data_IF_881183065029
#
_entry.id   IF_881183065029
#
_cell.length_a   1.000
_cell.length_b   1.000
_cell.length_c   1.000
_cell.angle_alpha   90.00
_cell.angle_beta   90.00
_cell.angle_gamma   90.00
#
_symmetry.space_group_name_H-M   'P 1'
#
loop_
_entity.id
_entity.type
_entity.pdbx_description
1 polymer ?
#
# COMPACT_ATOMS: atom_id res chain seq x y z
N UNK A 1 -19.70 -29.09 -12.51
CA UNK A 1 -18.79 -27.54 -12.19
C UNK A 1 -17.86 -27.67 -10.91
N UNK A 2 -16.48 -27.83 -11.00
CA UNK A 2 -15.55 -27.65 -9.96
C UNK A 2 -15.76 -25.89 -9.78
N UNK A 3 -16.43 -25.59 -8.55
CA UNK A 3 -16.55 -24.41 -7.32
C UNK A 3 -14.94 -23.90 -7.51
N UNK A 4 -14.36 -23.26 -8.70
CA UNK A 4 -13.23 -22.88 -7.81
C UNK A 4 -13.21 -21.57 -7.06
N UNK A 5 -12.59 -21.93 -5.53
CA UNK A 5 -13.25 -21.19 -4.56
C UNK A 5 -12.81 -19.96 -4.70
N UNK A 6 -12.87 -18.59 -4.86
CA UNK A 6 -12.34 -17.07 -4.87
C UNK A 6 -11.25 -17.28 -4.39
N UNK A 7 -10.78 -16.85 -4.44
CA UNK A 7 -9.32 -16.39 -4.06
C UNK A 7 -8.61 -15.17 -4.28
N UNK A 8 -8.26 -13.90 -3.28
CA UNK A 8 -8.44 -12.83 -3.62
C UNK A 8 -6.48 -12.05 -3.12
N UNK A 9 -6.11 -11.44 -3.56
CA UNK A 9 -5.21 -10.60 -3.46
C UNK A 9 -5.24 -9.46 -3.50
N UNK A 10 -4.90 -8.60 -2.74
CA UNK A 10 -5.11 -7.14 -2.44
C UNK A 10 -3.71 -6.23 -2.41
N UNK A 11 -2.97 -5.53 -3.47
CA UNK A 11 -2.06 -4.53 -3.42
C UNK A 11 -2.52 -3.33 -3.64
N UNK A 12 -2.02 -2.70 -1.77
CA UNK A 12 -2.16 -1.15 -1.92
C UNK A 12 -1.02 -0.28 -2.53
N UNK A 13 -0.56 0.55 -3.24
CA UNK A 13 0.69 1.20 -3.63
C UNK A 13 0.79 0.33 -4.70
N UNK A 14 -0.27 -0.08 -5.60
CA UNK A 14 0.14 -1.39 -6.83
C UNK A 14 1.17 -0.17 -7.93
N UNK A 15 0.78 0.86 -7.98
CA UNK A 15 1.49 2.07 -9.15
C UNK A 15 3.21 2.47 -8.66
N UNK A 16 3.37 1.96 -7.88
CA UNK A 16 4.68 2.11 -7.14
C UNK A 16 5.69 0.97 -7.34
N UNK A 17 7.04 0.90 -8.00
CA UNK A 17 7.93 0.16 -8.02
C UNK A 17 8.06 -0.94 -7.93
N UNK A 18 7.71 -1.18 -6.02
CA UNK A 18 7.73 -2.22 -5.38
C UNK A 18 5.80 -3.06 -5.53
N UNK A 19 4.97 -2.02 -5.55
CA UNK A 19 3.80 -2.43 -5.37
C UNK A 19 3.32 -3.36 -7.05
N UNK A 20 4.11 -2.53 -8.25
CA UNK A 20 3.82 -3.27 -9.55
C UNK A 20 4.39 -4.63 -9.71
N UNK A 21 5.51 -4.98 -9.06
CA UNK A 21 6.64 -6.13 -9.21
C UNK A 21 5.67 -7.32 -8.16
N UNK A 22 4.93 -6.71 -7.43
CA UNK A 22 4.18 -7.44 -6.48
C UNK A 22 3.01 -8.08 -7.49
N UNK A 23 2.57 -6.83 -7.74
CA UNK A 23 1.05 -7.34 -9.07
C UNK A 23 1.60 -8.25 -10.03
N UNK A 24 2.64 -7.96 -10.69
CA UNK A 24 3.65 -8.87 -11.55
C UNK A 24 3.77 -10.34 -11.03
N UNK A 25 4.11 -10.27 -9.88
CA UNK A 25 4.49 -11.82 -9.47
C UNK A 25 3.51 -12.63 -9.14
N UNK A 26 2.12 -11.89 -8.71
CA UNK A 26 0.62 -12.53 -8.12
C UNK A 26 0.32 -13.37 -9.06
N UNK A 27 0.11 -12.23 -10.98
CA UNK A 27 -0.23 -12.44 -12.26
C UNK A 27 0.97 -13.73 -12.50
N UNK A 28 1.98 -14.15 -12.16
CA UNK A 28 3.01 -14.66 -12.48
C UNK A 28 2.70 -16.71 -12.22
N UNK A 29 2.13 -15.93 -10.41
CA UNK A 29 2.06 -17.08 -9.73
C UNK A 29 0.17 -18.11 -9.91
N UNK A 30 -0.14 -16.87 -10.53
CA UNK A 30 -1.68 -17.83 -10.88
C UNK A 30 -2.14 -18.62 -9.98
N UNK A 31 -2.26 -18.57 -8.56
CA UNK A 31 -3.24 -19.09 -7.42
C UNK A 31 -4.25 -18.45 -6.95
N UNK A 32 -4.13 -16.78 -7.55
CA UNK A 32 -5.86 -16.02 -7.15
C UNK A 32 -6.60 -15.31 -8.63
N UNK A 33 -7.97 -15.88 -8.01
CA UNK A 33 -8.80 -15.67 -9.17
C UNK A 33 -8.83 -14.22 -9.36
N UNK A 34 -8.48 -13.05 -8.40
CA UNK A 34 -8.80 -11.94 -8.30
C UNK A 34 -7.39 -11.30 -7.71
N UNK A 35 -7.03 -10.15 -8.40
CA UNK A 35 -6.01 -9.39 -7.77
C UNK A 35 -6.15 -7.96 -7.88
N UNK A 36 -6.64 -7.39 -6.83
CA UNK A 36 -6.86 -6.03 -6.81
C UNK A 36 -5.94 -5.38 -6.68
N UNK A 37 -5.69 -4.35 -7.94
CA UNK A 37 -4.49 -3.29 -7.73
C UNK A 37 -4.91 -2.04 -7.24
N UNK A 38 -5.11 -1.40 -6.02
CA UNK A 38 -5.22 -0.18 -5.76
C UNK A 38 -4.14 0.87 -5.49
N UNK A 39 -3.96 1.93 -6.72
CA UNK A 39 -3.56 2.87 -6.91
C UNK A 39 -4.10 4.29 -6.48
N UNK A 40 -2.75 5.16 -6.43
CA UNK A 40 -3.50 7.15 -5.75
C UNK A 40 -4.11 7.39 -7.38
N UNK A 41 -4.64 8.45 -7.73
CA UNK A 41 -5.50 8.90 -8.88
C UNK A 41 -4.50 9.79 -9.62
N UNK A 42 -3.60 10.57 -8.98
CA UNK A 42 -3.00 11.03 -9.91
C UNK A 42 -2.07 10.00 -10.83
N UNK A 43 -1.85 8.90 -10.25
CA UNK A 43 -1.03 7.97 -11.58
C UNK A 43 -1.54 7.74 -12.96
N UNK A 44 -2.80 7.88 -12.76
CA UNK A 44 -3.69 7.23 -14.19
C UNK A 44 -3.99 8.36 -15.13
N UNK A 45 -3.98 9.50 -15.13
CA UNK A 45 -3.82 10.65 -16.21
C UNK A 45 -2.60 10.05 -17.36
N UNK A 46 -2.30 9.16 -17.46
CA UNK A 46 -1.52 8.52 -18.31
C UNK A 46 -1.67 7.40 -19.23
N UNK A 47 -2.88 7.09 -19.05
CA UNK A 47 -3.85 6.04 -19.85
C UNK A 47 -3.95 4.88 -19.36
N UNK A 48 -4.34 3.86 -19.48
CA UNK A 48 -5.16 2.61 -19.03
C UNK A 48 -3.46 1.80 -18.40
N UNK A 49 -4.28 1.55 -16.79
CA UNK A 49 -2.98 0.62 -16.26
C UNK A 49 -2.64 -0.61 -16.59
N UNK A 50 -1.24 -0.98 -17.05
CA UNK A 50 -0.49 -1.53 -17.55
C UNK A 50 -1.28 -3.07 -17.30
N UNK A 51 -2.25 -3.32 -15.98
CA UNK A 51 -2.76 -4.48 -15.83
C UNK A 51 -3.76 -4.70 -16.44
N UNK A 52 -4.73 -3.39 -16.91
CA UNK A 52 -5.96 -3.64 -17.74
C UNK A 52 -6.01 -5.66 -18.73
N UNK A 53 -5.13 -5.12 -19.12
CA UNK A 53 -4.58 -6.43 -20.00
C UNK A 53 -5.00 -8.22 -19.49
N UNK A 54 -5.17 -7.71 -18.07
CA UNK A 54 -4.91 -9.30 -17.33
C UNK A 54 -6.59 -9.32 -16.71
N UNK A 55 -7.14 -10.21 -17.11
CA UNK A 55 -8.59 -9.78 -17.31
C UNK A 55 -9.24 -10.82 -15.80
N UNK A 56 -7.99 -10.84 -15.08
CA UNK A 56 -8.23 -11.49 -13.34
C UNK A 56 -7.38 -10.27 -12.31
N UNK A 57 -7.13 -8.79 -13.21
CA UNK A 57 -6.82 -8.25 -12.53
C UNK A 57 -7.78 -6.82 -12.27
N UNK A 58 -8.04 -6.03 -10.99
CA UNK A 58 -9.17 -5.25 -10.76
C UNK A 58 -8.74 -4.25 -10.72
N UNK A 59 -8.15 -2.65 -11.52
CA UNK A 59 -7.83 -1.71 -11.19
C UNK A 59 -8.95 -1.36 -10.40
N UNK A 60 -8.14 -0.40 -9.22
CA UNK A 60 -8.81 0.44 -8.46
C UNK A 60 -8.38 1.54 -8.06
N UNK A 61 -8.86 2.73 -7.74
CA UNK A 61 -8.26 4.16 -7.59
C UNK A 61 -9.08 4.73 -6.75
N UNK A 62 -8.07 5.46 -5.48
CA UNK A 62 -7.69 6.22 -4.18
C UNK A 62 -7.13 7.69 -4.47
N UNK A 63 -7.73 8.55 -3.63
CA UNK A 63 -6.83 9.86 -3.48
C UNK A 63 -6.10 9.26 -1.79
N UNK A 64 -6.76 8.44 -1.33
CA UNK A 64 -6.50 8.17 0.38
C UNK A 64 -6.99 8.95 1.37
N UNK A 65 -8.33 9.75 0.76
CA UNK A 65 -8.96 9.88 1.76
C UNK A 65 -9.93 9.13 2.88
N UNK A 66 -10.33 9.23 3.76
CA UNK A 66 -10.68 8.53 4.27
C UNK A 66 -12.37 7.72 3.62
N UNK A 67 -12.91 8.86 3.10
CA UNK A 67 -14.11 8.77 2.46
C UNK A 67 -13.76 7.78 1.08
N UNK A 68 -12.68 8.32 0.17
CA UNK A 68 -12.36 7.76 -1.01
C UNK A 68 -11.81 6.05 -0.33
N UNK A 69 -11.04 5.80 0.67
CA UNK A 69 -10.94 4.18 1.20
C UNK A 69 -12.51 3.31 1.35
N UNK A 70 -13.14 4.11 2.22
CA UNK A 70 -14.10 3.69 2.89
C UNK A 70 -15.38 3.16 1.59
N UNK A 71 -15.26 4.05 0.43
CA UNK A 71 -15.65 4.05 -0.97
C UNK A 71 -15.20 2.28 -1.70
N UNK A 72 -13.88 2.51 -1.91
CA UNK A 72 -12.78 1.52 -1.95
C UNK A 72 -13.17 0.09 -1.08
N UNK A 73 -13.64 0.48 0.02
CA UNK A 73 -13.70 -1.17 1.01
C UNK A 73 -15.33 -1.46 0.47
N UNK A 74 -16.12 -0.48 -0.03
CA UNK A 74 -17.38 -1.16 -0.11
C UNK A 74 -17.68 -1.80 -1.17
N UNK A 75 -16.61 -1.25 -2.27
CA UNK A 75 -16.71 -1.73 -3.73
C UNK A 75 -16.11 -3.38 -3.34
N UNK A 76 -15.00 -3.48 -2.39
CA UNK A 76 -14.98 -4.99 -1.68
C UNK A 76 -15.64 -5.79 -1.35
N UNK A 77 -16.61 -5.69 -0.55
CA UNK A 77 -17.71 -5.81 -0.18
C UNK A 77 -17.64 -7.23 -0.61
N UNK A 78 -17.89 -7.80 -2.37
CA UNK A 78 -18.35 -9.09 -2.69
C UNK A 78 -17.00 -10.18 -2.58
N UNK A 79 -15.59 -9.66 -2.31
CA UNK A 79 -14.31 -10.27 -1.94
C UNK A 79 -14.24 -10.30 0.00
N UNK A 80 -15.69 -10.15 0.52
CA UNK A 80 -15.27 -10.51 1.85
C UNK A 80 -15.59 -11.91 2.66
N UNK A 81 -14.41 -12.44 3.30
CA UNK A 81 -14.06 -13.56 3.24
C UNK A 81 -13.20 -14.59 2.20
N UNK A 82 -12.92 -13.71 1.18
CA UNK A 82 -12.26 -14.46 -0.06
C UNK A 82 -10.96 -13.92 0.07
N UNK A 83 -10.57 -12.87 0.71
CA UNK A 83 -9.18 -12.18 0.81
C UNK A 83 -8.15 -12.87 1.38
N UNK A 84 -6.99 -13.49 0.75
CA UNK A 84 -6.10 -14.52 1.72
C UNK A 84 -4.78 -14.09 1.78
N UNK A 85 -4.49 -12.36 0.57
CA UNK A 85 -3.28 -12.06 0.75
C UNK A 85 -3.50 -10.33 0.90
N UNK A 86 -2.96 -9.45 1.45
CA UNK A 86 -2.38 -8.09 1.62
C UNK A 86 -1.49 -7.61 1.48
N UNK A 87 -0.91 -6.97 0.46
CA UNK A 87 0.15 -6.22 0.78
C UNK A 87 -0.27 -4.70 0.21
N UNK A 88 0.60 -3.68 1.53
CA UNK A 88 0.26 -2.30 1.47
C UNK A 88 1.80 -1.91 1.85
N UNK A 89 2.04 -1.28 0.22
CA UNK A 89 3.49 -0.85 -0.37
C UNK A 89 3.63 0.64 -0.29
N UNK A 90 2.33 1.23 0.42
CA UNK A 90 2.49 2.68 0.26
C UNK A 90 3.32 3.02 1.19
N UNK A 91 4.63 4.23 1.05
CA UNK A 91 5.91 4.73 1.46
C UNK A 91 6.12 5.63 0.25
N UNK A 92 6.68 6.70 0.96
CA UNK A 92 7.75 7.55 0.48
C UNK A 92 8.77 7.99 1.44
N UNK A 93 10.09 7.91 0.37
CA UNK A 93 11.33 8.98 1.09
C UNK A 93 11.41 9.63 0.40
N UNK A 94 11.50 10.38 -0.78
CA UNK A 94 11.28 11.32 -1.44
C UNK A 94 10.02 11.90 -2.49
N UNK A 95 10.33 12.74 -2.80
CA UNK A 95 8.92 13.25 -4.03
C UNK A 95 9.46 14.72 -4.38
N UNK A 96 10.22 14.57 -5.61
CA UNK A 96 10.45 16.27 -6.01
C UNK A 96 9.45 16.83 -6.76
N UNK A 97 8.13 16.39 -6.55
CA UNK A 97 7.03 16.98 -6.98
C UNK A 97 6.44 17.92 -5.57
N UNK A 98 6.37 17.35 -4.15
CA UNK A 98 6.66 18.26 -3.00
C UNK A 98 7.80 18.95 -2.52
N UNK A 99 8.80 18.81 -3.17
CA UNK A 99 9.79 18.97 -2.83
C UNK A 99 10.59 18.48 -1.26
N UNK A 100 10.38 17.04 -1.37
CA UNK A 100 10.86 16.29 -0.29
C UNK A 100 11.86 15.69 -0.30
N UNK A 101 12.87 15.45 0.25
CA UNK A 101 14.12 15.32 0.78
C UNK A 101 14.43 14.18 1.80
N UNK A 102 15.24 13.12 1.84
CA UNK A 102 15.31 12.48 2.78
C UNK A 102 16.13 13.84 4.12
N UNK A 103 16.81 14.24 4.76
CA UNK A 103 17.24 14.81 5.76
C UNK A 103 18.66 14.84 5.77
N UNK A 104 19.58 15.21 5.75
CA UNK A 104 21.19 14.86 5.99
C UNK A 104 21.35 15.64 7.54
N UNK A 105 20.90 16.57 8.06
CA UNK A 105 21.15 17.55 9.03
C UNK A 105 20.02 17.82 9.56
N UNK A 106 20.09 18.34 11.10
CA UNK A 106 19.00 18.70 11.58
C UNK A 106 18.09 20.03 11.23
N UNK A 107 19.07 21.25 10.62
CA UNK A 107 18.38 22.37 9.87
C UNK A 107 17.50 21.62 8.55
N UNK A 108 17.65 20.86 8.32
CA UNK A 108 16.66 19.90 6.89
C UNK A 108 15.19 20.15 7.02
N UNK A 109 15.38 20.22 8.65
CA UNK A 109 13.72 19.45 8.96
C UNK A 109 12.90 19.90 8.55
N UNK A 110 11.83 19.54 8.04
CA UNK A 110 10.77 20.65 7.62
C UNK A 110 9.20 20.17 8.47
N UNK A 111 8.32 20.65 8.84
CA UNK A 111 7.02 20.50 10.11
C UNK A 111 6.23 19.59 8.99
N UNK A 112 6.13 20.21 7.68
CA UNK A 112 5.32 19.99 6.69
C UNK A 112 5.54 19.16 6.09
N UNK A 113 7.00 18.24 6.27
CA UNK A 113 7.13 17.07 5.06
C UNK A 113 7.23 16.32 5.79
N UNK A 114 7.42 16.45 7.28
CA UNK A 114 7.59 15.43 8.03
C UNK A 114 6.12 14.61 8.87
N UNK A 115 5.17 15.89 9.06
CA UNK A 115 4.28 15.30 8.87
C UNK A 115 3.34 14.82 7.83
N UNK A 116 3.81 15.21 6.51
CA UNK A 116 3.13 14.50 5.25
C UNK A 116 3.67 12.82 5.40
N UNK A 117 5.40 12.96 5.44
CA UNK A 117 6.23 11.36 5.29
C UNK A 117 5.08 10.51 6.67
N UNK A 118 5.12 11.32 7.60
CA UNK A 118 4.52 10.54 8.68
C UNK A 118 3.16 9.90 8.24
N UNK A 119 2.28 10.82 7.88
CA UNK A 119 1.11 10.60 7.42
C UNK A 119 1.44 9.36 6.17
N UNK A 120 1.61 9.33 4.78
CA UNK A 120 1.95 8.33 4.25
C UNK A 120 2.46 6.93 4.36
N UNK A 121 3.56 7.16 5.19
CA UNK A 121 4.27 5.62 5.60
C UNK A 121 3.83 5.06 7.53
N UNK A 122 3.21 5.77 7.72
CA UNK A 122 2.66 5.16 9.26
C UNK A 122 0.94 5.14 9.54
N UNK A 123 0.34 5.88 9.33
CA UNK A 123 -0.97 6.67 9.09
C UNK A 123 -1.72 5.89 8.10
N UNK A 124 -1.51 6.01 7.09
CA UNK A 124 -2.19 5.78 5.78
C UNK A 124 -2.25 3.91 5.58
N UNK A 125 -1.37 3.36 6.10
CA UNK A 125 -1.13 2.00 6.47
C UNK A 125 -2.37 1.10 7.62
N UNK A 126 -2.02 2.10 8.23
CA UNK A 126 -3.16 1.57 9.42
C UNK A 126 -4.67 2.01 8.77
N UNK A 127 -5.36 3.30 8.49
CA UNK A 127 -6.39 3.73 7.93
C UNK A 127 -7.08 2.47 7.10
N UNK A 128 -6.17 1.78 6.23
CA UNK A 128 -6.38 0.48 5.29
C UNK A 128 -6.56 -0.38 5.74
N UNK A 129 -5.63 -0.79 6.84
CA UNK A 129 -6.31 -2.17 7.95
C UNK A 129 -6.89 -1.60 9.01
N UNK A 130 -7.20 -0.67 9.02
CA UNK A 130 -8.84 -0.60 10.07
C UNK A 130 -9.69 -0.84 9.14
N UNK A 131 -9.92 -0.58 7.66
CA UNK A 131 -11.23 -0.80 7.15
C UNK A 131 -11.20 -2.56 6.40
N UNK A 132 -10.14 -2.85 5.81
CA UNK A 132 -9.56 -4.22 5.63
C UNK A 132 -10.04 -5.30 6.93
N UNK A 133 -9.66 -4.89 7.92
CA UNK A 133 -10.00 -6.13 9.05
C UNK A 133 -11.84 -6.42 8.53
N UNK A 134 -12.53 -5.88 8.13
CA UNK A 134 -14.14 -5.99 8.16
C UNK A 134 -14.42 -7.16 7.14
N UNK A 135 -13.18 -6.96 6.18
CA UNK A 135 -13.49 -8.16 4.41
C UNK A 135 -12.49 -9.28 4.65
N UNK A 136 -11.54 -8.81 5.32
CA UNK A 136 -10.52 -10.22 5.70
C UNK A 136 -11.23 -11.65 6.62
N UNK A 137 -12.10 -10.69 7.27
CA UNK A 137 -12.63 -11.26 8.73
C UNK A 137 -13.26 -12.33 8.26
N UNK A 138 -13.31 -13.85 8.84
CA UNK A 138 -13.66 -14.99 8.22
C UNK A 138 -12.78 -16.64 8.33
N UNK A 139 -13.02 -17.27 7.71
CA UNK A 139 -12.79 -19.22 8.24
C UNK A 139 -11.25 -18.79 7.30
N UNK A 140 -11.16 -18.19 6.11
CA UNK A 140 -10.21 -18.14 5.38
C UNK A 140 -8.98 -17.50 5.85
N UNK A 141 -7.78 -17.96 6.28
CA UNK A 141 -6.32 -17.36 6.59
C UNK A 141 -5.86 -16.61 5.30
N UNK A 142 -6.20 -14.77 6.13
CA UNK A 142 -5.46 -13.94 5.27
C UNK A 142 -3.84 -13.02 6.18
N UNK A 143 -2.94 -13.07 4.99
CA UNK A 143 -1.70 -12.97 5.54
C UNK A 143 -1.56 -11.58 5.08
N UNK A 144 -1.55 -10.37 5.82
CA UNK A 144 -1.34 -9.24 5.72
C UNK A 144 0.05 -8.52 5.47
N UNK A 145 0.85 -7.66 4.57
CA UNK A 145 1.89 -7.80 4.81
C UNK A 145 2.57 -5.92 4.76
N UNK A 146 2.81 -5.46 5.43
CA UNK A 146 3.30 -3.77 5.38
C UNK A 146 4.56 -3.78 5.20
N UNK A 147 4.67 -2.62 4.29
CA UNK A 147 6.20 -2.43 4.01
C UNK A 147 6.74 -1.40 4.77
N UNK A 148 7.65 -2.05 5.83
CA UNK A 148 8.69 -1.23 6.69
C UNK A 148 10.16 -0.88 6.14
N UNK A 149 10.74 -0.30 6.59
CA UNK A 149 12.25 -0.49 6.70
C UNK A 149 13.24 -0.61 7.52
N UNK A 150 14.38 -1.41 7.35
CA UNK A 150 15.43 -1.50 8.52
C UNK A 150 15.95 -0.25 8.89
N UNK A 151 16.48 1.03 8.59
CA UNK A 151 16.73 2.06 9.15
C UNK A 151 15.31 2.94 10.34
N UNK A 152 13.92 1.98 10.11
CA UNK A 152 13.10 2.31 10.93
C UNK A 152 13.20 1.78 12.73
N UNK A 153 14.22 0.69 12.52
CA UNK A 153 14.73 0.01 14.10
C UNK A 153 15.34 0.99 14.87
N UNK A 154 15.14 1.24 16.19
CA UNK A 154 15.32 2.32 16.83
C UNK A 154 16.98 1.90 17.57
N UNK A 155 17.14 0.85 17.19
CA UNK A 155 18.36 0.14 17.79
C UNK A 155 19.70 0.37 16.11
N UNK A 156 19.12 0.13 15.39
CA UNK A 156 20.27 0.44 14.26
C UNK A 156 20.05 2.13 13.85
N UNK A 157 20.41 2.80 14.55
CA UNK A 157 20.55 3.83 14.44
C UNK A 157 22.13 4.40 14.47
N UNK A 158 22.65 4.38 13.46
CA UNK A 158 24.39 4.40 13.45
C UNK A 158 24.79 5.74 12.70
N UNK A 159 24.23 5.86 11.35
CA UNK A 159 24.67 6.85 10.70
C UNK A 159 23.77 8.43 10.67
N UNK A 160 22.58 8.57 11.37
CA UNK A 160 22.04 9.32 11.63
C UNK A 160 21.06 10.04 10.36
N UNK A 161 20.76 10.92 10.25
CA UNK A 161 19.88 11.90 9.25
C UNK A 161 18.27 10.57 8.80
N UNK A 162 18.07 10.84 7.71
CA UNK A 162 16.62 10.71 7.49
C UNK A 162 15.31 11.09 8.32
N UNK A 163 15.27 12.02 9.33
CA UNK A 163 14.77 12.05 10.41
C UNK A 163 13.20 11.55 10.11
N UNK A 164 12.84 12.28 9.18
CA UNK A 164 11.02 12.14 8.87
C UNK A 164 10.95 10.33 8.25
N UNK A 165 11.82 9.84 7.23
CA UNK A 165 11.52 8.96 7.10
C UNK A 165 11.70 7.96 7.91
N UNK A 166 12.72 7.94 9.09
CA UNK A 166 13.10 6.86 10.44
C UNK A 166 12.04 6.91 11.14
N UNK A 167 11.91 8.05 11.63
CA UNK A 167 10.47 8.27 12.41
C UNK A 167 8.96 7.74 12.22
N UNK A 168 8.88 7.58 10.63
CA UNK A 168 7.69 7.00 10.18
C UNK A 168 7.88 5.73 10.23
N UNK A 169 8.92 5.12 9.73
CA UNK A 169 9.03 3.51 9.89
C UNK A 169 9.11 3.12 10.72
N UNK A 170 9.49 3.71 11.79
CA UNK A 170 9.72 3.06 13.42
C UNK A 170 8.27 3.69 14.03
N UNK A 171 7.05 4.60 13.83
CA UNK A 171 5.78 4.64 14.26
C UNK A 171 4.87 3.35 13.40
N UNK A 172 5.22 3.35 12.30
CA UNK A 172 5.00 1.97 11.86
C UNK A 172 4.89 0.52 12.07
N UNK A 173 6.17 0.36 12.63
CA UNK A 173 6.38 -0.91 13.59
C UNK A 173 5.75 -1.19 14.77
#
# INVERSE_FOLDING_TARGET
MNDVAINVALVVGASGGIGSAVVDQLIKIQRYSHIVSVSHKSFVDSGSSEFDKFSNVLALETDYSAESINTLMANLSSFKGCISRVVICNGILHDDQKDIFPEKKLEDISEVNMIHVLRVNALLPLLFLKELVVLVKGEKRCVISVLSARVGSIEDNRLGGWYSYRASKAALN
#
